data_IF_840438604480
#
_entry.id   IF_840438604480
#
_cell.length_a   1.000
_cell.length_b   1.000
_cell.length_c   1.000
_cell.angle_alpha   90.00
_cell.angle_beta   90.00
_cell.angle_gamma   90.00
#
_symmetry.space_group_name_H-M   'P 1'
#
loop_
_entity.id
_entity.type
_entity.pdbx_description
1 polymer ?
#
# COMPACT_ATOMS: atom_id res chain seq x y z
N UNK A 1 -16.49 8.31 13.37
CA UNK A 1 -16.08 6.80 12.91
C UNK A 1 -15.08 7.63 11.66
N UNK A 2 -13.67 6.56 12.17
CA UNK A 2 -12.68 6.60 11.51
C UNK A 2 -12.28 5.73 10.83
N UNK A 3 -11.72 6.17 9.50
CA UNK A 3 -11.86 5.16 7.97
C UNK A 3 -10.01 5.52 8.06
N UNK A 4 -9.21 4.35 7.93
CA UNK A 4 -8.09 4.01 7.90
C UNK A 4 -7.89 3.41 6.38
N UNK A 5 -7.11 3.84 5.22
CA UNK A 5 -6.99 3.43 3.82
C UNK A 5 -5.32 3.61 3.81
N UNK A 6 -4.77 2.27 3.07
CA UNK A 6 -3.94 2.12 2.76
C UNK A 6 -3.83 2.64 1.07
N UNK A 7 -2.96 3.18 0.35
CA UNK A 7 -2.97 3.77 -1.41
C UNK A 7 -1.59 2.62 -1.49
N UNK A 8 -1.63 1.84 -2.57
CA UNK A 8 -0.70 1.13 -2.96
C UNK A 8 -0.81 0.18 -4.63
N UNK A 9 -0.11 -0.13 -5.08
CA UNK A 9 -0.40 -0.84 -6.24
C UNK A 9 -0.51 -2.77 -6.14
N UNK A 10 -0.99 -3.58 -6.55
CA UNK A 10 -1.40 -5.09 -6.15
C UNK A 10 -0.38 -6.05 -6.97
N UNK A 11 -0.03 -6.83 -6.47
CA UNK A 11 1.17 -7.95 -6.94
C UNK A 11 2.55 -8.10 -6.31
N UNK A 12 3.01 -9.29 -6.53
CA UNK A 12 4.60 -9.00 -5.52
C UNK A 12 5.79 -8.44 -6.31
N UNK A 13 5.76 -8.13 -7.30
CA UNK A 13 6.78 -7.00 -8.05
C UNK A 13 6.45 -5.60 -7.65
N UNK A 14 5.49 -5.47 -6.58
CA UNK A 14 5.52 -3.98 -6.13
C UNK A 14 5.82 -3.85 -4.73
N UNK A 15 6.07 -5.10 -4.11
CA UNK A 15 6.24 -5.18 -2.28
C UNK A 15 6.89 -4.37 -1.83
N UNK A 16 8.33 -4.07 -2.63
CA UNK A 16 9.21 -3.04 -2.21
C UNK A 16 9.31 -2.09 -2.52
N UNK A 17 8.25 -1.41 -3.06
CA UNK A 17 8.10 -0.08 -3.89
C UNK A 17 7.51 0.87 -2.91
N UNK A 18 8.47 2.33 -2.69
CA UNK A 18 7.83 2.91 -1.52
C UNK A 18 6.54 3.76 -1.81
N UNK A 19 5.94 3.76 -2.98
CA UNK A 19 4.53 4.02 -3.61
C UNK A 19 3.47 3.20 -2.78
N UNK A 20 4.02 2.07 -2.03
CA UNK A 20 3.47 0.84 -1.45
C UNK A 20 3.25 1.31 0.32
N UNK A 21 3.88 2.01 0.75
CA UNK A 21 4.23 2.16 2.05
C UNK A 21 3.03 2.27 2.75
N UNK A 22 1.82 2.80 2.16
CA UNK A 22 0.15 2.71 2.47
C UNK A 22 -0.02 1.10 3.06
N UNK A 23 0.88 -0.14 2.19
CA UNK A 23 0.00 -1.04 2.39
C UNK A 23 0.71 -1.96 3.34
N UNK A 24 2.14 -1.66 3.30
CA UNK A 24 2.78 -2.04 4.25
C UNK A 24 3.13 -1.54 5.91
#
# INVERSE_FOLDING_TARGET
MLLFAGLGNPGAKYANNRHNVGFM
#
